data_IF_942708798033
#
_entry.id   IF_942708798033
#
_cell.length_a   1.000
_cell.length_b   1.000
_cell.length_c   1.000
_cell.angle_alpha   90.00
_cell.angle_beta   90.00
_cell.angle_gamma   90.00
#
_symmetry.space_group_name_H-M   'P 1'
#
loop_
_entity.id
_entity.type
_entity.pdbx_description
1 polymer ?
#
# COMPACT_ATOMS: atom_id res chain seq x y z
N UNK A 1 -18.98 -9.12 2.94
CA UNK A 1 -17.61 -9.49 3.34
C UNK A 1 -17.08 -9.81 4.37
N UNK A 2 -16.37 -10.36 4.92
CA UNK A 2 -16.08 -10.31 6.39
C UNK A 2 -14.74 -10.03 6.25
N UNK A 3 -13.83 -9.78 7.23
CA UNK A 3 -12.86 -9.87 8.08
C UNK A 3 -12.02 -10.84 8.82
N UNK A 4 -11.70 -11.78 8.58
CA UNK A 4 -11.54 -12.96 9.67
C UNK A 4 -9.89 -12.37 10.80
N UNK A 5 -10.19 -12.29 11.99
CA UNK A 5 -9.46 -11.80 12.46
C UNK A 5 -9.01 -12.42 13.93
N UNK A 6 -7.75 -13.50 13.94
CA UNK A 6 -7.32 -14.87 14.74
C UNK A 6 -6.24 -14.11 15.96
N UNK A 7 -5.69 -14.83 16.47
CA UNK A 7 -5.02 -14.60 17.44
C UNK A 7 -3.49 -15.51 17.02
N UNK A 8 -2.72 -15.68 17.60
CA UNK A 8 -1.27 -16.27 17.52
C UNK A 8 -1.50 -18.04 17.51
N UNK A 9 -2.97 -18.19 18.61
CA UNK A 9 -3.16 -19.85 18.46
C UNK A 9 -3.73 -20.47 17.14
N UNK A 10 -4.55 -19.18 16.22
CA UNK A 10 -5.23 -19.66 15.59
C UNK A 10 -6.89 -19.45 15.36
N UNK A 11 -7.28 -18.96 17.12
CA UNK A 11 -8.54 -18.79 17.30
C UNK A 11 -8.98 -17.28 16.99
N UNK A 12 -9.89 -17.19 17.37
CA UNK A 12 -10.78 -15.74 16.96
C UNK A 12 -10.31 -14.96 18.11
N UNK A 13 -9.92 -13.55 18.14
CA UNK A 13 -9.77 -12.63 19.10
C UNK A 13 -10.76 -12.48 19.53
N UNK A 14 -10.74 -11.54 20.62
CA UNK A 14 -11.68 -11.62 21.78
C UNK A 14 -13.05 -10.40 21.14
N UNK A 15 -12.10 -9.31 20.04
CA UNK A 15 -13.41 -8.54 19.34
C UNK A 15 -13.77 -9.13 18.11
N UNK A 16 -13.43 -10.79 17.65
CA UNK A 16 -14.62 -11.16 16.78
C UNK A 16 -13.82 -10.79 15.82
N UNK A 17 -14.44 -10.90 14.25
CA UNK A 17 -13.75 -10.60 13.05
C UNK A 17 -15.05 -9.43 12.88
N UNK A 18 -15.11 -8.87 11.97
CA UNK A 18 -16.33 -7.82 11.36
C UNK A 18 -16.30 -7.54 10.06
N UNK A 19 -17.50 -7.23 9.02
CA UNK A 19 -17.87 -7.14 8.08
C UNK A 19 -17.18 -6.15 7.59
N UNK A 20 -16.76 -6.46 5.84
CA UNK A 20 -16.39 -5.46 5.41
C UNK A 20 -16.53 -3.98 5.68
N UNK A 21 -17.72 -3.48 5.35
CA UNK A 21 -18.12 -2.28 5.70
C UNK A 21 -17.79 -1.17 7.56
N UNK A 22 -18.35 -2.37 8.38
CA UNK A 22 -18.02 -1.89 9.48
C UNK A 22 -16.52 -1.27 9.70
N UNK A 23 -15.10 -2.19 8.61
CA UNK A 23 -13.79 -1.67 8.79
C UNK A 23 -13.79 -0.21 7.97
N UNK A 24 -14.49 -0.04 7.10
CA UNK A 24 -13.90 1.36 6.43
C UNK A 24 -13.94 2.68 6.71
N UNK A 25 -13.14 3.58 6.82
CA UNK A 25 -12.62 4.59 7.63
C UNK A 25 -13.03 4.33 9.15
N UNK A 26 -12.44 3.33 9.67
CA UNK A 26 -13.05 2.73 11.40
C UNK A 26 -11.16 2.68 12.22
N UNK A 27 -10.12 4.08 11.96
CA UNK A 27 -8.83 3.32 12.46
C UNK A 27 -9.16 3.13 13.66
N UNK A 28 -10.20 3.32 14.53
CA UNK A 28 -10.19 2.89 16.16
C UNK A 28 -10.38 1.28 16.23
N UNK A 29 -11.02 0.93 15.31
CA UNK A 29 -10.55 -1.16 15.11
C UNK A 29 -8.98 -1.61 15.19
N UNK A 30 -8.20 -0.54 14.88
CA UNK A 30 -7.32 -1.01 14.86
C UNK A 30 -6.29 -0.41 16.39
N UNK A 31 -6.79 0.60 16.56
CA UNK A 31 -6.08 0.94 17.61
C UNK A 31 -6.56 0.40 19.35
N UNK A 32 -7.73 0.43 19.00
CA UNK A 32 -8.57 -0.35 20.55
C UNK A 32 -8.76 -1.69 20.27
N UNK A 33 -9.24 -2.86 18.91
CA UNK A 33 -9.60 -3.63 19.17
C UNK A 33 -8.00 -4.91 18.49
N UNK A 34 -7.22 -4.68 19.14
CA UNK A 34 -6.23 -5.99 19.13
C UNK A 34 -5.23 -6.12 17.96
N UNK A 35 -5.07 -4.26 17.16
CA UNK A 35 -3.82 -3.98 16.65
C UNK A 35 -3.81 -4.66 15.39
N UNK A 36 -2.63 -4.41 14.44
CA UNK A 36 -2.72 -4.91 12.97
C UNK A 36 -2.49 -6.82 12.92
N UNK A 37 -1.98 -6.98 13.91
CA UNK A 37 -1.43 -8.76 13.44
C UNK A 37 -3.11 -9.39 13.28
N UNK A 38 -3.58 -9.64 13.87
CA UNK A 38 -4.85 -10.43 13.96
C UNK A 38 -5.47 -10.27 12.15
N UNK A 39 -5.81 -9.20 11.71
CA UNK A 39 -5.99 -8.99 10.33
C UNK A 39 -5.00 -9.41 9.70
N UNK A 40 -3.45 -8.93 9.52
CA UNK A 40 -2.70 -9.81 8.72
C UNK A 40 -2.57 -11.39 9.11
N UNK A 41 -2.90 -11.74 10.15
CA UNK A 41 -2.88 -13.04 10.15
C UNK A 41 -4.02 -13.65 9.74
N UNK A 42 -5.40 -12.94 9.38
CA UNK A 42 -6.95 -13.34 8.93
C UNK A 42 -6.71 -12.97 7.65
N UNK A 43 -5.71 -12.12 6.80
CA UNK A 43 -5.62 -12.02 5.32
C UNK A 43 -4.83 -13.40 4.66
N UNK A 44 -3.61 -13.68 5.91
CA UNK A 44 -2.59 -15.40 5.19
C UNK A 44 -3.59 -16.40 5.44
N UNK A 45 -4.51 -16.56 6.20
CA UNK A 45 -5.60 -17.63 6.45
C UNK A 45 -6.55 -17.91 5.81
N UNK A 46 -7.31 -16.66 5.13
CA UNK A 46 -8.61 -16.53 3.83
C UNK A 46 -8.04 -16.47 2.98
N UNK A 47 -8.58 -17.57 1.44
CA UNK A 47 -8.41 -17.76 0.22
C UNK A 47 -8.70 -16.32 -0.31
N UNK A 48 -8.23 -16.20 -1.20
CA UNK A 48 -8.29 -14.90 -1.78
C UNK A 48 -9.85 -15.09 -3.25
N UNK A 49 -11.13 -14.18 -3.45
CA UNK A 49 -12.25 -14.21 -3.97
C UNK A 49 -11.53 -14.46 -5.45
N UNK A 50 -12.38 -15.20 -6.46
CA UNK A 50 -12.23 -15.14 -7.64
C UNK A 50 -12.76 -13.62 -8.27
N UNK A 51 -11.63 -13.38 -9.30
CA UNK A 51 -12.02 -11.92 -9.50
C UNK A 51 -13.32 -11.79 -10.29
N UNK A 52 -14.07 -12.45 -11.08
CA UNK A 52 -15.07 -12.16 -11.57
C UNK A 52 -16.55 -11.89 -10.86
N UNK A 53 -16.35 -12.04 -9.15
CA UNK A 53 -17.43 -11.46 -8.42
C UNK A 53 -16.90 -10.41 -7.75
N UNK A 54 -17.42 -9.53 -7.69
CA UNK A 54 -17.33 -8.22 -6.81
C UNK A 54 -18.85 -8.80 -5.72
N UNK A 55 -18.34 -8.60 -4.74
CA UNK A 55 -19.28 -8.59 -3.31
C UNK A 55 -20.56 -8.22 -3.61
N UNK A 56 -21.81 -7.69 -2.66
CA UNK A 56 -22.82 -6.49 -2.89
C UNK A 56 -21.85 -5.28 -1.13
N UNK A 57 -21.03 -6.10 -0.83
CA UNK A 57 -20.20 -5.09 0.10
C UNK A 57 -19.92 -3.76 -0.73
N UNK A 58 -19.47 -4.23 -1.61
CA UNK A 58 -18.70 -3.02 -2.21
C UNK A 58 -19.43 -2.81 -4.14
N UNK A 59 -20.66 -3.52 -4.05
CA UNK A 59 -21.93 -2.96 -5.15
C UNK A 59 -22.93 -2.59 -4.67
N UNK A 60 -23.27 -2.53 -3.20
CA UNK A 60 -24.47 -2.04 -2.71
C UNK A 60 -24.05 -1.27 -1.76
N UNK A 61 -23.11 -1.70 -0.49
CA UNK A 61 -22.87 -1.13 0.40
C UNK A 61 -21.44 0.08 1.33
N UNK A 62 -20.91 -0.05 -0.23
CA UNK A 62 -19.90 0.61 -0.02
C UNK A 62 -20.23 2.22 0.26
N UNK A 63 -19.30 2.79 0.99
CA UNK A 63 -19.46 4.09 1.96
C UNK A 63 -21.10 4.16 2.49
N UNK A 64 -21.76 2.69 2.60
CA UNK A 64 -23.40 3.06 2.85
C UNK A 64 -24.02 3.23 1.65
N UNK A 65 -24.34 3.51 0.51
CA UNK A 65 -24.93 3.25 -0.37
C UNK A 65 -24.31 3.21 -1.92
N UNK A 66 -23.01 2.87 -2.12
CA UNK A 66 -22.14 3.38 -3.13
C UNK A 66 -21.98 1.88 -4.03
N UNK A 67 -21.85 1.92 -5.77
CA UNK A 67 -21.83 0.76 -5.95
C UNK A 67 -20.22 1.29 -7.00
N UNK A 68 -19.05 0.50 -6.19
CA UNK A 68 -18.11 0.51 -6.56
C UNK A 68 -17.68 -0.20 -8.42
N UNK A 69 -18.45 -0.78 -8.62
CA UNK A 69 -18.60 -1.47 -10.30
C UNK A 69 -19.14 -0.58 -10.93
N UNK A 70 -20.31 0.39 -10.90
CA UNK A 70 -20.80 1.19 -11.81
C UNK A 70 -19.99 2.29 -11.31
N UNK A 71 -19.25 2.84 -10.58
CA UNK A 71 -18.43 3.79 -10.55
C UNK A 71 -17.04 3.39 -11.38
N UNK A 72 -16.51 2.26 -11.54
CA UNK A 72 -15.56 1.93 -12.26
C UNK A 72 -15.69 2.08 -13.55
N UNK A 73 -17.20 1.63 -13.86
CA UNK A 73 -17.52 2.28 -15.23
C UNK A 73 -17.56 3.45 -15.77
N UNK A 74 -18.43 4.08 -14.57
CA UNK A 74 -18.02 5.61 -15.58
C UNK A 74 -17.10 6.62 -14.96
N UNK A 75 -15.82 6.50 -13.93
CA UNK A 75 -14.38 6.52 -14.35
C UNK A 75 -13.86 6.60 -15.36
N UNK A 76 -14.12 5.26 -16.08
CA UNK A 76 -13.32 4.48 -17.33
C UNK A 76 -13.79 5.24 -18.37
N UNK A 77 -15.18 5.94 -18.13
CA UNK A 77 -16.02 7.16 -19.48
C UNK A 77 -15.55 8.36 -19.37
N UNK A 78 -15.41 9.18 -17.86
CA UNK A 78 -14.56 10.34 -17.40
C UNK A 78 -12.90 10.47 -18.28
N UNK A 79 -12.41 9.38 -17.69
CA UNK A 79 -11.12 9.58 -17.98
C UNK A 79 -10.48 9.25 -19.61
N UNK A 80 -11.91 8.85 -20.25
CA UNK A 80 -12.01 8.25 -22.20
C UNK A 80 -11.03 7.06 -22.54
N UNK A 81 -10.99 6.06 -21.13
CA UNK A 81 -10.36 5.05 -21.53
C UNK A 81 -10.87 4.19 -22.98
N UNK A 82 -10.08 3.83 -23.73
CA UNK A 82 -10.79 3.41 -24.76
C UNK A 82 -11.71 1.86 -24.59
N UNK A 83 -12.45 1.67 -25.54
CA UNK A 83 -13.42 -0.08 -25.39
C UNK A 83 -12.05 -1.10 -24.96
N UNK A 84 -13.15 -2.44 -24.32
CA UNK A 84 -12.46 -3.12 -24.46
C UNK A 84 -11.78 -3.81 -25.77
N UNK A 85 -12.98 -3.29 -26.86
CA UNK A 85 -12.11 -4.05 -27.75
C UNK A 85 -11.14 -3.08 -28.37
N UNK A 86 -11.09 -2.37 -28.22
CA UNK A 86 -9.72 -1.11 -28.75
C UNK A 86 -8.49 -1.64 -28.08
N UNK A 87 -8.51 -2.28 -26.72
CA UNK A 87 -7.66 -2.80 -25.86
C UNK A 87 -7.21 -4.00 -26.38
N UNK A 88 -8.17 -4.80 -26.41
CA UNK A 88 -7.70 -5.94 -26.92
C UNK A 88 -6.72 -6.14 -28.29
N UNK A 89 -7.64 -5.19 -29.89
CA UNK A 89 -6.14 -5.25 -30.31
C UNK A 89 -5.17 -4.53 -30.10
N UNK A 90 -4.92 -3.23 -29.28
CA UNK A 90 -3.75 -3.35 -28.54
C UNK A 90 -3.15 -4.42 -28.44
N UNK A 91 -3.41 -5.44 -27.83
CA UNK A 91 -3.04 -6.30 -26.96
C UNK A 91 -2.82 -6.89 -28.15
N UNK A 92 -2.49 -7.26 -29.33
CA UNK A 92 -2.53 -8.05 -30.58
C UNK A 92 -3.24 -9.18 -30.41
N UNK A 93 -4.73 -9.06 -30.12
CA UNK A 93 -5.69 -9.73 -29.96
C UNK A 93 -6.82 -9.56 -31.27
N UNK A 94 -7.90 -10.26 -31.91
CA UNK A 94 -8.35 -9.73 -32.93
C UNK A 94 -9.44 -8.91 -32.41
N UNK A 95 -9.96 -7.88 -33.53
CA UNK A 95 -11.00 -7.12 -33.38
C UNK A 95 -12.22 -8.10 -33.21
N UNK A 96 -12.66 -7.93 -32.33
CA UNK A 96 -14.74 -8.78 -32.32
C UNK A 96 -15.54 -7.65 -33.21
N UNK A 97 -16.02 -8.01 -33.81
CA UNK A 97 -17.15 -8.08 -35.05
C UNK A 97 -18.69 -7.89 -34.21
N UNK A 98 -18.42 -8.64 -33.33
CA UNK A 98 -19.75 -9.82 -32.88
C UNK A 98 -19.46 -10.18 -31.17
N UNK A 99 -20.71 -9.81 -30.71
CA UNK A 99 -20.53 -10.08 -29.73
C UNK A 99 -20.07 -12.00 -28.78
N UNK A 100 -20.37 -12.57 -30.19
CA UNK A 100 -19.88 -14.61 -30.01
C UNK A 100 -18.39 -13.96 -30.13
N UNK A 101 -18.00 -12.90 -30.83
CA UNK A 101 -16.38 -13.28 -31.46
C UNK A 101 -15.56 -12.78 -30.00
N UNK A 102 -16.01 -12.34 -28.68
CA UNK A 102 -15.65 -12.63 -27.45
C UNK A 102 -15.42 -14.03 -27.06
N UNK A 103 -15.80 -15.04 -27.46
CA UNK A 103 -15.61 -16.58 -27.10
C UNK A 103 -14.04 -16.87 -27.35
N UNK A 104 -12.85 -16.35 -27.62
CA UNK A 104 -11.33 -16.51 -27.39
C UNK A 104 -11.10 -16.23 -26.25
N UNK A 105 -11.79 -15.17 -25.60
CA UNK A 105 -11.11 -14.41 -24.19
C UNK A 105 -12.77 -14.65 -22.52
N UNK A 106 -13.97 -14.87 -23.14
CA UNK A 106 -15.11 -15.19 -22.64
C UNK A 106 -15.70 -16.25 -23.01
N UNK A 107 -15.32 -17.42 -22.38
CA UNK A 107 -15.57 -18.56 -22.59
C UNK A 107 -16.75 -18.43 -22.36
N UNK A 108 -17.98 -18.51 -21.28
CA UNK A 108 -19.31 -18.61 -21.23
C UNK A 108 -20.06 -17.79 -21.96
N UNK A 109 -21.18 -18.10 -22.50
CA UNK A 109 -22.02 -17.57 -23.32
C UNK A 109 -22.91 -16.81 -23.02
N UNK A 110 -22.69 -17.06 -21.53
CA UNK A 110 -23.98 -16.47 -21.17
C UNK A 110 -23.80 -14.50 -20.26
N UNK A 111 -22.20 -14.52 -20.46
CA UNK A 111 -21.38 -13.52 -20.18
C UNK A 111 -21.42 -12.61 -21.15
N UNK A 112 -21.62 -13.51 -22.41
CA UNK A 112 -21.36 -12.51 -24.04
C UNK A 112 -22.96 -12.07 -23.74
N UNK A 113 -24.08 -13.04 -24.23
CA UNK A 113 -25.44 -12.40 -23.91
C UNK A 113 -25.86 -11.62 -23.32
N UNK A 114 -24.92 -11.46 -21.96
CA UNK A 114 -25.32 -10.25 -20.62
C UNK A 114 -24.74 -9.07 -22.05
N UNK A 115 -23.02 -9.17 -22.70
CA UNK A 115 -22.68 -7.66 -23.17
C UNK A 115 -23.86 -7.15 -24.40
N UNK A 116 -24.51 -8.37 -25.01
CA UNK A 116 -25.56 -7.50 -26.00
C UNK A 116 -26.43 -6.94 -25.22
N UNK A 117 -26.98 -7.39 -24.36
CA UNK A 117 -28.15 -6.70 -23.64
C UNK A 117 -27.59 -4.95 -23.03
N UNK A 118 -26.48 -5.05 -23.08
CA UNK A 118 -26.10 -3.98 -22.12
C UNK A 118 -25.52 -3.01 -23.08
N UNK A 119 -24.52 -3.40 -24.05
CA UNK A 119 -24.04 -2.83 -24.94
C UNK A 119 -24.53 -2.73 -26.74
N UNK A 120 -24.55 -1.93 -27.20
CA UNK A 120 -25.06 -1.69 -28.67
C UNK A 120 -23.81 -2.12 -29.40
N UNK A 121 -22.92 -2.34 -29.09
CA UNK A 121 -21.89 -2.74 -30.60
C UNK A 121 -20.51 -3.26 -29.41
N UNK A 122 -19.90 -4.09 -29.98
CA UNK A 122 -18.59 -4.44 -29.09
C UNK A 122 -17.84 -3.87 -29.13
N UNK A 123 -17.58 -2.56 -30.19
CA UNK A 123 -16.69 -1.00 -29.71
C UNK A 123 -17.27 -0.36 -28.43
N UNK A 124 -18.86 -0.41 -28.11
CA UNK A 124 -19.02 0.18 -26.77
C UNK A 124 -18.67 -0.22 -25.41
N UNK A 125 -18.43 -1.39 -25.13
CA UNK A 125 -18.01 -2.08 -23.95
C UNK A 125 -16.91 -1.94 -23.29
N UNK A 126 -17.15 -1.17 -22.49
CA UNK A 126 -15.81 -0.09 -21.16
C UNK A 126 -14.72 -1.55 -20.67
N UNK A 127 -13.39 -0.84 -20.84
CA UNK A 127 -12.72 -1.69 -20.68
C UNK A 127 -12.44 -2.88 -19.18
N UNK A 128 -12.94 -1.83 -17.99
CA UNK A 128 -13.07 -2.41 -17.36
C UNK A 128 -14.24 -3.51 -16.88
N UNK A 129 -15.06 -3.19 -17.63
CA UNK A 129 -16.40 -4.48 -17.77
C UNK A 129 -15.86 -5.63 -19.11
N UNK A 130 -15.12 -5.72 -19.68
CA UNK A 130 -14.57 -6.44 -20.73
C UNK A 130 -13.43 -7.49 -20.04
N UNK A 131 -12.70 -6.65 -19.64
CA UNK A 131 -11.48 -7.36 -18.95
C UNK A 131 -11.64 -8.52 -17.65
N UNK A 132 -12.84 -7.45 -17.22
CA UNK A 132 -13.22 -8.32 -15.92
C UNK A 132 -14.23 -9.39 -15.86
N UNK A 133 -14.45 -9.47 -17.24
CA UNK A 133 -15.49 -10.92 -17.85
C UNK A 133 -14.13 -11.77 -18.06
N UNK A 134 -13.09 -11.49 -18.62
CA UNK A 134 -11.85 -12.61 -19.46
C UNK A 134 -11.79 -14.08 -18.64
N UNK A 135 -11.66 -15.04 -19.23
CA UNK A 135 -11.30 -16.18 -18.14
C UNK A 135 -9.32 -16.09 -17.97
N UNK A 136 -9.46 -16.23 -15.99
CA UNK A 136 -7.72 -15.97 -16.10
C UNK A 136 -7.12 -17.05 -17.05
N UNK A 137 -5.92 -16.28 -17.33
CA UNK A 137 -4.53 -16.81 -18.11
C UNK A 137 -4.37 -18.12 -17.17
N UNK A 138 -3.22 -19.50 -17.57
CA UNK A 138 -2.79 -20.76 -16.99
C UNK A 138 -2.22 -19.95 -15.80
N UNK A 139 -2.28 -20.17 -14.56
CA UNK A 139 -1.23 -19.61 -13.49
C UNK A 139 -1.69 -18.31 -13.37
N UNK A 140 -2.51 -17.55 -13.78
CA UNK A 140 -2.65 -16.15 -13.36
C UNK A 140 -4.39 -15.59 -12.77
N UNK A 141 -4.69 -14.62 -12.35
CA UNK A 141 -5.98 -14.41 -11.88
C UNK A 141 -6.74 -13.56 -12.89
N UNK A 142 -6.04 -12.74 -14.20
CA UNK A 142 -6.82 -12.15 -14.61
C UNK A 142 -6.58 -12.57 -16.07
N UNK A 143 -7.57 -12.03 -16.94
CA UNK A 143 -8.12 -12.49 -18.74
C UNK A 143 -6.35 -11.93 -19.38
N UNK A 144 -6.43 -12.55 -20.65
CA UNK A 144 -5.07 -11.63 -21.22
C UNK A 144 -5.10 -10.38 -21.38
N UNK A 145 -6.39 -9.52 -22.09
CA UNK A 145 -6.47 -8.19 -22.17
C UNK A 145 -5.45 -7.64 -21.41
N UNK A 146 -5.87 -7.70 -19.83
CA UNK A 146 -5.91 -6.84 -18.47
C UNK A 146 -4.32 -7.51 -18.00
N UNK A 147 -4.00 -8.62 -17.83
CA UNK A 147 -2.75 -9.05 -18.22
C UNK A 147 -1.45 -8.68 -18.49
N UNK A 148 -1.73 -7.97 -20.09
CA UNK A 148 -0.86 -7.48 -21.34
C UNK A 148 -1.08 -6.05 -20.64
N UNK A 149 -1.94 -5.23 -20.65
CA UNK A 149 -2.02 -3.84 -19.58
C UNK A 149 -1.20 -3.67 -18.62
N UNK A 150 -1.43 -4.75 -17.72
CA UNK A 150 -0.77 -4.73 -16.33
C UNK A 150 1.06 -4.72 -16.48
N UNK A 151 0.96 -5.71 -17.40
CA UNK A 151 2.58 -5.94 -17.66
C UNK A 151 3.25 -5.09 -18.49
N UNK A 152 2.51 -4.48 -19.42
CA UNK A 152 3.37 -3.41 -20.17
C UNK A 152 3.70 -2.16 -19.23
N UNK A 153 2.60 -1.81 -18.48
CA UNK A 153 2.73 -0.63 -17.33
C UNK A 153 4.25 -1.23 -16.46
N UNK A 154 3.89 -2.49 -15.63
CA UNK A 154 4.84 -2.66 -14.61
C UNK A 154 6.60 -3.32 -15.59
N UNK A 155 6.54 -3.40 -16.41
CA UNK A 155 7.63 -3.38 -17.34
C UNK A 155 8.26 -1.93 -17.80
N UNK A 156 7.41 -0.53 -17.72
CA UNK A 156 7.88 0.68 -17.77
C UNK A 156 7.96 1.12 -16.83
N UNK A 157 7.52 0.70 -15.73
CA UNK A 157 8.05 1.05 -14.13
C UNK A 157 9.24 0.79 -13.48
N UNK A 158 9.61 -0.81 -14.38
CA UNK A 158 10.90 -0.84 -13.87
C UNK A 158 11.97 -0.91 -15.00
N UNK A 159 11.63 -0.84 -16.04
CA UNK A 159 12.73 -0.45 -17.14
C UNK A 159 13.14 1.02 -17.33
N UNK A 160 11.92 2.36 -16.65
CA UNK A 160 12.13 3.05 -16.53
C UNK A 160 12.45 3.94 -15.55
N UNK A 161 13.02 3.32 -14.50
CA UNK A 161 13.58 3.86 -12.87
C UNK A 161 14.67 3.88 -13.04
N UNK A 162 15.14 4.64 -13.01
CA UNK A 162 16.66 4.73 -12.71
C UNK A 162 17.16 4.28 -11.60
N UNK A 163 16.42 4.10 -10.45
CA UNK A 163 16.75 3.86 -8.98
C UNK A 163 16.08 1.83 -8.80
N UNK A 164 15.57 1.53 -9.51
CA UNK A 164 15.16 0.19 -10.08
C UNK A 164 16.63 -0.98 -9.05
N UNK A 165 16.14 -1.59 -8.36
CA UNK A 165 17.07 -1.95 -7.29
C UNK A 165 17.78 -3.29 -8.05
N UNK A 166 18.22 -2.94 -9.20
CA UNK A 166 18.81 -4.74 -9.92
C UNK A 166 19.84 -3.62 -10.61
N UNK A 167 19.59 -2.54 -11.27
CA UNK A 167 20.47 -1.72 -11.85
C UNK A 167 21.98 -1.41 -11.78
N UNK A 168 21.90 -1.28 -11.98
CA UNK A 168 24.08 -0.90 -12.04
C UNK A 168 24.50 0.18 -11.05
N UNK A 169 25.09 0.05 -9.89
CA UNK A 169 25.44 1.24 -9.26
C UNK A 169 24.89 1.57 -7.99
N UNK A 170 23.02 0.94 -7.88
CA UNK A 170 22.23 1.26 -7.12
C UNK A 170 22.50 0.61 -5.85
N UNK A 171 22.57 -0.69 -6.38
CA UNK A 171 23.34 -1.66 -4.81
C UNK A 171 24.28 -1.95 -5.22
N UNK A 172 25.54 -2.19 -4.51
CA UNK A 172 26.44 -3.67 -4.70
C UNK A 172 26.43 -4.76 -4.85
N UNK A 173 27.03 -5.67 -5.65
CA UNK A 173 26.64 -7.19 -5.59
C UNK A 173 26.29 -7.97 -4.57
N UNK A 174 27.32 -7.56 -3.47
CA UNK A 174 26.66 -8.19 -1.82
C UNK A 174 25.28 -8.09 -1.74
N UNK A 175 25.35 -6.16 -1.46
CA UNK A 175 23.90 -5.79 -1.27
C UNK A 175 23.14 -6.36 -2.19
N UNK A 176 23.27 -6.22 -3.03
CA UNK A 176 22.13 -7.32 -4.20
C UNK A 176 21.49 -8.50 -3.99
N UNK A 177 22.75 -9.44 -3.54
CA UNK A 177 22.54 -10.91 -3.36
C UNK A 177 21.63 -10.67 -1.90
N UNK A 178 21.92 -10.24 -0.28
CA UNK A 178 21.30 -9.92 0.51
C UNK A 178 20.03 -9.50 0.09
N UNK A 179 19.65 -8.47 -0.58
CA UNK A 179 17.77 -8.29 -0.74
C UNK A 179 17.17 -9.27 -1.44
N UNK A 180 17.93 -9.86 -2.65
CA UNK A 180 17.42 -10.95 -3.11
C UNK A 180 17.03 -12.50 -1.57
N UNK A 181 17.15 -12.47 -0.93
CA UNK A 181 16.57 -13.49 0.43
C UNK A 181 15.55 -12.72 1.15
N UNK A 182 15.39 -11.57 0.47
CA UNK A 182 13.94 -10.85 1.26
C UNK A 182 12.47 -11.35 0.67
N UNK A 183 11.63 -11.67 1.88
CA UNK A 183 10.24 -11.63 1.55
C UNK A 183 9.45 -11.23 2.55
N UNK A 184 7.84 -11.13 1.80
CA UNK A 184 7.05 -10.58 2.82
C UNK A 184 6.75 -11.09 3.89
N UNK A 185 7.03 -12.60 4.06
CA UNK A 185 6.71 -13.60 5.34
C UNK A 185 7.75 -13.10 5.90
N UNK A 186 9.19 -12.70 5.60
CA UNK A 186 9.96 -12.33 6.73
C UNK A 186 9.52 -11.32 7.30
N UNK A 187 9.23 -10.17 5.91
CA UNK A 187 9.33 -8.78 6.92
C UNK A 187 7.68 -8.89 7.61
N UNK A 188 6.75 -9.58 7.80
CA UNK A 188 5.88 -9.75 8.70
C UNK A 188 6.15 -10.32 9.89
N UNK A 189 7.55 -11.48 9.96
CA UNK A 189 7.47 -12.19 10.89
C UNK A 189 8.80 -10.88 11.80
N UNK A 190 9.37 -10.24 11.18
CA UNK A 190 10.68 -9.15 12.44
C UNK A 190 9.70 -8.04 12.57
N UNK A 191 8.40 -7.73 11.91
CA UNK A 191 7.40 -6.77 12.53
C UNK A 191 6.16 -7.01 13.20
N UNK A 192 6.41 -8.30 12.95
CA UNK A 192 4.28 -9.08 13.77
C UNK A 192 4.87 -9.54 15.21
N UNK A 193 3.81 -9.76 16.11
CA UNK A 193 4.22 -10.87 17.12
C UNK A 193 3.71 -11.98 16.56
N UNK A 194 4.68 -13.15 17.10
CA UNK A 194 4.09 -14.30 17.24
C UNK A 194 3.61 -14.80 16.10
N UNK A 195 4.10 -14.44 14.94
CA UNK A 195 3.77 -15.24 13.79
C UNK A 195 4.24 -16.83 13.34
N UNK A 196 5.32 -16.66 14.07
CA UNK A 196 5.74 -17.72 13.84
C UNK A 196 5.15 -19.01 14.61
N UNK A 197 4.03 -19.07 15.23
CA UNK A 197 3.63 -19.89 15.49
C UNK A 197 1.84 -20.37 14.93
N UNK A 198 1.63 -20.20 14.18
CA UNK A 198 -0.04 -20.29 13.09
C UNK A 198 0.00 -21.17 12.45
N UNK A 199 1.11 -21.59 11.65
CA UNK A 199 0.90 -22.97 10.95
C UNK A 199 2.37 -23.23 10.23
N UNK A 200 2.69 -24.50 10.47
CA UNK A 200 3.98 -25.39 10.38
C UNK A 200 4.77 -24.37 8.59
N UNK A 201 3.77 -24.03 7.88
CA UNK A 201 4.19 -23.36 7.03
C UNK A 201 4.89 -22.05 6.88
N UNK A 202 3.53 -21.36 7.76
CA UNK A 202 4.15 -19.88 8.18
C UNK A 202 5.71 -20.23 9.15
N UNK A 203 5.71 -21.15 9.77
CA UNK A 203 6.78 -21.16 10.74
C UNK A 203 8.12 -21.25 9.85
N UNK A 204 7.84 -22.52 8.52
CA UNK A 204 8.77 -22.79 7.63
C UNK A 204 9.28 -20.93 6.65
N UNK A 205 8.41 -20.58 6.60
CA UNK A 205 8.14 -18.75 5.96
C UNK A 205 8.90 -18.02 6.75
N UNK A 206 8.56 -18.07 8.05
CA UNK A 206 9.90 -17.14 8.76
C UNK A 206 11.08 -17.39 9.35
N UNK A 207 11.43 -19.07 9.41
CA UNK A 207 12.73 -19.66 9.52
C UNK A 207 13.65 -19.49 8.16
N UNK A 208 12.52 -19.55 6.79
CA UNK A 208 13.52 -19.10 5.40
C UNK A 208 14.34 -17.89 5.36
N UNK A 209 15.69 -17.94 5.63
CA UNK A 209 15.97 -16.58 5.25
C UNK A 209 16.49 -15.81 6.36
N UNK A 210 16.51 -16.67 7.35
CA UNK A 210 16.82 -16.39 9.05
C UNK A 210 18.47 -16.44 9.02
N UNK A 211 19.13 -15.30 8.84
CA UNK A 211 20.52 -15.21 9.11
C UNK A 211 20.69 -16.20 10.35
N UNK A 212 22.06 -17.06 9.96
CA UNK A 212 22.64 -17.45 11.29
C UNK A 212 22.62 -16.73 12.21
N UNK A 213 22.30 -16.85 13.47
CA UNK A 213 22.45 -16.20 14.66
C UNK A 213 23.98 -16.93 15.24
N UNK A 214 25.17 -16.18 14.54
CA UNK A 214 26.34 -16.02 15.10
C UNK A 214 26.36 -14.59 15.39
N UNK A 215 26.47 -14.75 16.84
CA UNK A 215 26.74 -13.28 17.73
C UNK A 215 27.64 -12.00 17.32
N UNK A 216 27.12 -11.68 18.17
CA UNK A 216 26.62 -10.93 19.20
C UNK A 216 25.25 -10.08 18.55
N UNK A 217 23.93 -9.77 19.04
CA UNK A 217 22.36 -9.13 18.64
C UNK A 217 22.70 -8.45 17.15
N UNK A 218 22.04 -9.31 15.97
CA UNK A 218 21.91 -7.99 15.16
C UNK A 218 21.03 -6.83 15.69
N UNK A 219 21.25 -5.78 16.08
CA UNK A 219 20.65 -4.87 16.23
C UNK A 219 19.98 -4.72 14.89
N UNK A 220 18.46 -4.47 15.02
CA UNK A 220 17.56 -4.02 14.13
C UNK A 220 18.11 -3.13 13.07
N UNK A 221 17.84 -3.01 11.75
CA UNK A 221 18.55 -2.17 10.83
C UNK A 221 18.48 -0.96 11.24
N UNK A 222 19.88 -0.85 12.10
CA UNK A 222 19.81 0.96 11.87
C UNK A 222 20.35 1.93 10.39
N UNK A 223 19.61 2.54 10.03
CA UNK A 223 20.40 3.31 8.90
C UNK A 223 21.70 3.93 9.67
N UNK A 224 23.05 2.82 9.62
CA UNK A 224 24.38 3.78 9.52
C UNK A 224 24.30 4.41 8.64
N UNK A 225 24.53 5.26 8.78
CA UNK A 225 24.79 6.85 8.28
C UNK A 225 26.02 6.52 7.37
N UNK A 226 25.75 7.48 6.42
CA UNK A 226 27.28 7.43 5.69
C UNK A 226 28.30 7.68 6.44
N UNK A 227 29.55 7.00 6.55
CA UNK A 227 30.38 7.42 7.68
C UNK A 227 31.60 7.00 7.26
N UNK A 228 32.30 8.04 6.24
CA UNK A 228 33.84 7.52 6.43
C UNK A 228 34.70 7.40 7.04
N UNK A 229 35.81 7.44 7.39
CA UNK A 229 36.92 7.03 8.40
C UNK A 229 37.11 7.72 9.05
N UNK A 230 36.53 7.95 10.61
CA UNK A 230 37.03 8.28 11.57
C UNK A 230 36.67 7.46 13.38
N UNK A 231 37.21 6.54 14.32
CA UNK A 231 36.61 5.91 15.19
C UNK A 231 36.15 6.74 15.93
N UNK A 232 34.76 6.54 17.11
CA UNK A 232 34.87 7.04 18.34
C UNK A 232 33.96 6.22 18.95
N UNK A 233 34.30 5.39 19.78
CA UNK A 233 33.40 4.48 20.76
C UNK A 233 32.54 5.09 21.87
N UNK A 234 31.41 4.72 21.51
CA UNK A 234 30.29 4.92 22.63
C UNK A 234 30.16 3.72 23.53
N UNK A 235 30.58 4.46 24.44
CA UNK A 235 29.56 3.77 25.54
C UNK A 235 28.24 3.30 26.30
N UNK A 236 27.61 2.31 26.49
CA UNK A 236 26.12 1.77 27.04
C UNK A 236 25.87 2.46 27.92
N UNK A 237 24.55 3.04 27.67
CA UNK A 237 23.27 3.23 28.23
C UNK A 237 22.16 2.55 28.47
N UNK A 238 21.84 2.26 29.29
CA UNK A 238 20.91 1.37 29.48
C UNK A 238 19.30 2.17 29.61
N UNK A 239 18.35 1.15 28.78
CA UNK A 239 16.87 1.49 29.21
C UNK A 239 16.37 2.30 30.17
N UNK A 240 15.39 3.30 30.08
CA UNK A 240 14.63 3.87 30.73
C UNK A 240 13.57 3.76 29.98
N UNK A 241 12.20 3.41 30.70
CA UNK A 241 10.64 3.50 30.40
C UNK A 241 10.24 4.56 30.69
N UNK A 242 9.71 5.65 30.23
CA UNK A 242 8.90 6.61 29.90
C UNK A 242 8.43 7.44 28.67
N UNK A 243 7.20 6.41 28.98
CA UNK A 243 5.84 6.90 27.39
C UNK A 243 5.78 8.83 27.71
N UNK A 244 6.18 9.51 27.24
CA UNK A 244 5.76 11.22 27.73
C UNK A 244 4.38 11.23 26.23
N UNK A 245 3.05 11.79 26.76
CA UNK A 245 1.92 11.71 26.37
C UNK A 245 1.94 13.30 25.51
N UNK A 246 1.83 13.73 24.64
CA UNK A 246 1.19 15.16 24.01
C UNK A 246 0.03 15.27 24.05
N UNK A 247 -0.62 16.00 25.42
CA UNK A 247 -2.01 16.23 25.33
C UNK A 247 -2.31 17.49 24.81
N UNK A 248 -3.09 17.12 23.14
CA UNK A 248 -3.78 18.50 22.59
C UNK A 248 -5.38 18.36 23.36
N UNK A 249 -5.54 19.85 24.47
CA UNK A 249 -7.07 20.04 24.93
C UNK A 249 -7.09 20.59 23.75
N UNK A 250 -8.44 20.37 23.53
CA UNK A 250 -9.51 21.16 22.78
C UNK A 250 -10.51 21.76 23.54
N UNK A 251 -10.53 23.00 23.46
CA UNK A 251 -11.54 23.80 24.24
C UNK A 251 -12.40 24.15 23.58
N UNK A 252 -13.47 24.11 23.62
CA UNK A 252 -15.19 24.52 22.92
C UNK A 252 -15.19 25.30 21.84
N UNK A 253 -15.93 25.38 21.05
CA UNK A 253 -16.11 25.84 19.63
C UNK A 253 -16.54 27.54 19.45
N UNK A 254 -16.30 28.45 20.75
CA UNK A 254 -16.59 29.41 20.51
C UNK A 254 -15.40 30.56 20.26
N UNK A 255 -13.77 30.58 19.99
CA UNK A 255 -13.58 31.23 19.57
C UNK A 255 -12.25 30.83 18.67
N UNK A 256 -13.26 31.23 17.14
CA UNK A 256 -12.47 30.95 16.19
C UNK A 256 -11.84 32.64 15.85
N UNK A 257 -10.57 33.03 16.24
CA UNK A 257 -10.48 33.70 14.95
C UNK A 257 -8.88 33.71 15.97
N UNK A 258 -7.94 33.63 14.88
CA UNK A 258 -6.01 33.75 15.27
C UNK A 258 -5.56 32.73 15.33
N UNK A 259 -5.33 32.11 14.79
CA UNK A 259 -3.76 30.45 14.72
C UNK A 259 -2.97 31.27 15.54
N UNK A 260 -2.12 31.52 16.10
CA UNK A 260 -0.81 31.29 16.34
C UNK A 260 -0.11 30.04 16.95
N UNK A 261 0.74 29.62 15.93
CA UNK A 261 1.28 28.51 16.49
C UNK A 261 2.78 28.87 17.36
N UNK A 262 2.74 28.56 18.73
CA UNK A 262 4.11 28.73 19.40
C UNK A 262 5.18 27.67 19.35
N UNK A 263 5.79 27.70 18.34
CA UNK A 263 7.15 26.78 18.66
C UNK A 263 7.97 27.13 19.13
N UNK A 264 7.98 27.05 20.44
CA UNK A 264 9.67 27.04 21.31
C UNK A 264 10.42 25.67 20.89
N UNK A 265 11.95 26.00 20.03
CA UNK A 265 12.99 25.12 20.31
C UNK A 265 13.52 24.91 21.91
N UNK A 266 13.31 23.68 22.40
CA UNK A 266 14.54 23.35 23.50
C UNK A 266 15.62 23.07 22.86
N UNK A 267 16.95 23.75 22.88
CA UNK A 267 18.18 23.45 22.75
C UNK A 267 18.72 22.67 23.85
N UNK A 268 19.49 21.26 23.86
CA UNK A 268 20.25 20.99 24.78
C UNK A 268 21.60 21.24 24.48
N UNK A 269 22.27 21.92 25.69
CA UNK A 269 23.07 22.45 25.81
C UNK A 269 24.66 20.77 25.81
N UNK A 270 25.68 21.19 25.12
CA UNK A 270 26.78 20.47 25.14
C UNK A 270 27.92 21.40 24.92
N UNK A 271 28.63 21.84 26.07
CA UNK A 271 30.01 22.19 25.55
C UNK A 271 30.14 24.40 25.71
N UNK A 272 30.63 24.10 26.37
CA UNK A 272 31.10 26.02 26.97
C UNK A 272 31.02 26.66 25.61
N UNK A 273 30.29 27.71 25.77
CA UNK A 273 30.78 29.20 25.41
C UNK A 273 29.61 29.89 25.26
N UNK A 274 29.43 31.31 25.62
CA UNK A 274 28.21 32.40 26.16
C UNK A 274 28.02 33.65 24.91
N UNK A 275 27.41 33.16 24.48
CA UNK A 275 26.61 34.33 22.91
C UNK A 275 25.46 34.79 23.10
N UNK A 276 24.97 35.98 23.38
CA UNK A 276 23.86 36.60 23.04
C UNK A 276 22.68 36.09 22.49
N UNK A 277 21.57 36.59 23.31
CA UNK A 277 19.94 36.00 23.48
C UNK A 277 19.11 36.98 22.33
N UNK A 278 19.03 36.62 21.05
CA UNK A 278 17.88 37.57 20.31
C UNK A 278 16.81 37.27 20.45
N UNK A 279 15.98 38.23 20.54
CA UNK A 279 14.33 38.24 20.67
C UNK A 279 13.82 37.29 19.87
N UNK A 280 12.63 36.55 19.32
CA UNK A 280 11.79 36.29 18.75
C UNK A 280 10.77 36.88 17.89
N UNK A 281 11.05 36.97 16.72
CA UNK A 281 10.18 38.21 15.68
C UNK A 281 9.22 37.31 15.05
N UNK A 282 7.61 37.79 15.22
CA UNK A 282 6.49 37.10 14.73
C UNK A 282 7.07 37.35 12.95
N UNK A 283 7.02 36.09 12.28
CA UNK A 283 7.17 36.26 10.92
C UNK A 283 5.51 35.68 10.12
N UNK A 284 5.34 36.76 9.19
CA UNK A 284 3.83 36.47 8.84
C UNK A 284 4.18 35.44 7.86
N UNK A 285 3.01 34.46 7.37
CA UNK A 285 3.35 33.45 6.43
C UNK A 285 3.32 33.99 4.79
N UNK A 286 2.89 34.95 4.27
CA UNK A 286 2.71 36.00 3.25
C UNK A 286 4.35 35.97 2.51
N UNK A 287 4.86 36.42 3.59
CA UNK A 287 6.42 37.09 2.95
C UNK A 287 7.53 35.33 2.42
N UNK A 288 7.17 34.64 3.08
CA UNK A 288 7.94 32.89 2.60
C UNK A 288 7.18 32.47 1.34
N UNK A 289 6.04 32.86 1.09
CA UNK A 289 5.59 32.59 -0.87
C UNK A 289 5.93 33.91 -1.90
N UNK A 290 6.68 34.27 -1.06
CA UNK A 290 7.56 35.45 -2.35
C UNK A 290 8.98 35.10 -2.84
N UNK A 291 9.41 34.44 -1.89
CA UNK A 291 10.67 33.93 -1.77
C UNK A 291 10.96 32.34 -2.86
N UNK A 292 10.08 31.91 -2.40
CA UNK A 292 9.99 30.47 -3.09
C UNK A 292 9.60 30.03 -4.75
N UNK A 293 8.70 31.71 -5.28
CA UNK A 293 8.22 31.71 -6.76
C UNK A 293 9.64 32.28 -7.44
N UNK A 294 10.53 32.84 -6.88
CA UNK A 294 11.63 33.70 -7.73
C UNK A 294 12.71 32.77 -7.89
N UNK A 295 12.76 31.81 -7.03
CA UNK A 295 13.53 30.62 -7.85
C UNK A 295 13.36 29.05 -8.52
N UNK A 296 12.04 29.46 -9.17
CA UNK A 296 11.06 28.66 -10.15
C UNK A 296 11.35 29.44 -11.86
N UNK A 297 12.09 30.77 -11.78
CA UNK A 297 12.70 31.28 -13.26
C UNK A 297 14.02 31.00 -13.39
N UNK A 298 14.77 30.07 -12.90
CA UNK A 298 15.94 30.02 -13.49
C UNK A 298 16.39 28.29 -13.01
N UNK A 299 15.75 27.42 -13.81
CA UNK A 299 16.27 25.88 -13.86
C UNK A 299 15.52 25.61 -14.86
#
# INVERSE_FOLDING_TARGET
EFYKRIDFSGDNITHGGFFFGDGVFKSSKILFEGGVDPIVRGFMNTPVKRPHRMTPAITEKMFGSTDLGSLNIQRGRDHAIPSYNTMRTFCGLPKAESFEDFSDMILDRNLRIGLSRNYNTTDDVDFYVGSMLEDPVLGGLVGTTLSCVIGEQFKRLRDGDRFYYENHGVFTPSQLAEIRKSSLSRVICDNGDHFELISQEQINRCNSGRLPAAGPTINAVQPTARGGPDEVEAAVVPRSDTVRSCIIQSQSRSQLRQHSTLCCAHEFVVGTSVAGVSPCTIVDPRSLLAAASSQLRHA
#
